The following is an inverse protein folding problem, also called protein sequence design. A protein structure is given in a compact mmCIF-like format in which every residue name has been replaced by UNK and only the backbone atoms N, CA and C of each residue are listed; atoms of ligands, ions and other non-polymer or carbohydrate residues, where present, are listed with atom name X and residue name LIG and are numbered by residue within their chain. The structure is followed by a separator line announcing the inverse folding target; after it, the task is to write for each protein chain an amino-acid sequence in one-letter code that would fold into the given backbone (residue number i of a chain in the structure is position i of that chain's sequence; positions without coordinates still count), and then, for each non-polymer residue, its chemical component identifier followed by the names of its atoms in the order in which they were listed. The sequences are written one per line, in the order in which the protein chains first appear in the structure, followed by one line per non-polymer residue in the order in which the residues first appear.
data_IF_916467644372
#
_entry.id   IF_916467644372
#
_cell.length_a   1.000
_cell.length_b   1.000
_cell.length_c   1.000
_cell.angle_alpha   90.00
_cell.angle_beta   90.00
_cell.angle_gamma   90.00
#
_symmetry.space_group_name_H-M   'P 1'
#
loop_
_entity.id
_entity.type
_entity.pdbx_description
1 polymer ?
#
# COMPACT_ATOMS: atom_id res chain seq x y z
N UNK A 1 11.63 -3.67 -10.96
CA UNK A 1 10.98 -2.66 -10.56
C UNK A 1 9.63 -3.03 -10.09
N UNK A 2 8.90 -4.66 -10.38
CA UNK A 2 8.15 -5.04 -9.84
C UNK A 2 8.06 -5.67 -8.13
N UNK A 3 9.68 -6.12 -7.81
CA UNK A 3 9.89 -6.46 -7.20
C UNK A 3 10.57 -5.17 -6.13
N UNK A 4 10.60 -4.09 -6.89
CA UNK A 4 10.79 -2.32 -5.71
C UNK A 4 9.50 -2.28 -5.31
N UNK A 5 8.61 -2.12 -5.99
CA UNK A 5 6.84 -1.26 -5.99
C UNK A 5 6.55 -2.58 -4.85
N UNK A 6 6.58 -3.60 -4.76
CA UNK A 6 6.47 -4.76 -3.82
C UNK A 6 7.17 -4.48 -2.44
N UNK A 7 8.27 -4.16 -2.69
CA UNK A 7 9.01 -4.21 -1.48
C UNK A 7 8.58 -2.55 -0.50
N UNK A 8 7.92 -1.85 -1.47
CA UNK A 8 7.27 -1.08 -0.62
C UNK A 8 6.52 -1.11 -0.55
N UNK A 9 5.82 -1.77 -0.66
CA UNK A 9 4.22 -2.34 -0.45
C UNK A 9 4.56 -2.98 0.94
N UNK A 10 5.43 -4.19 0.76
CA UNK A 10 5.98 -4.69 1.98
C UNK A 10 6.09 -4.56 3.23
N UNK A 11 7.21 -3.01 3.12
CA UNK A 11 7.36 -2.33 3.88
C UNK A 11 6.26 -1.41 4.65
N UNK A 12 5.55 -0.92 3.71
CA UNK A 12 4.29 0.32 4.23
C UNK A 12 3.11 -1.32 5.10
N UNK A 13 3.15 -2.63 4.34
CA UNK A 13 2.22 -3.70 5.57
C UNK A 13 2.85 -3.65 6.52
N UNK A 14 4.20 -3.74 6.94
CA UNK A 14 4.57 -4.55 8.29
C UNK A 14 4.77 -2.84 9.51
N UNK A 15 4.63 -1.61 8.23
CA UNK A 15 4.69 -0.32 9.12
C UNK A 15 4.30 0.15 9.93
N UNK A 16 4.61 2.17 10.42
CA UNK A 16 3.71 2.75 10.82
C UNK A 16 3.51 3.84 9.68
N UNK A 17 2.86 4.98 10.96
CA UNK A 17 2.13 6.26 9.96
C UNK A 17 3.37 7.17 9.54
N UNK A 18 4.66 6.70 10.29
CA UNK A 18 5.74 7.31 9.67
C UNK A 18 6.34 6.87 8.00
N UNK A 19 6.36 5.35 8.00
CA UNK A 19 6.70 4.75 6.67
C UNK A 19 5.50 5.39 5.62
N UNK A 20 4.53 5.54 5.87
CA UNK A 20 3.04 6.00 4.96
C UNK A 20 3.49 7.43 4.42
N UNK A 21 3.89 8.67 5.53
CA UNK A 21 4.14 9.76 5.55
C UNK A 21 5.29 9.88 4.31
N UNK A 22 6.30 9.07 4.54
CA UNK A 22 7.55 9.04 4.07
C UNK A 22 7.09 8.87 2.27
N UNK A 23 6.47 7.39 2.08
CA UNK A 23 6.58 6.81 0.61
C UNK A 23 5.25 7.90 0.24
N UNK A 24 3.95 7.96 0.71
CA UNK A 24 2.69 8.56 0.08
C UNK A 24 2.84 9.87 -0.57
N UNK A 25 2.25 10.39 -1.53
CA UNK A 25 2.26 11.46 -2.99
C UNK A 25 1.25 12.31 -1.80
N UNK A 26 1.53 13.67 -1.94
CA UNK A 26 0.78 14.42 -1.13
C UNK A 26 -0.54 14.38 -1.65
N UNK A 27 -1.10 14.37 -2.68
CA UNK A 27 -2.66 14.30 -3.21
C UNK A 27 -2.97 12.55 -3.39
N UNK A 28 -2.03 11.79 -2.34
CA UNK A 28 -2.49 10.16 -2.43
C UNK A 28 -3.80 9.74 -1.73
N UNK A 29 -4.33 8.84 -2.23
CA UNK A 29 -5.83 8.29 -2.14
C UNK A 29 -5.49 6.69 -1.28
N UNK A 30 -5.76 6.54 -0.50
CA UNK A 30 -6.51 5.77 -0.04
C UNK A 30 -7.70 4.99 0.54
N UNK A 31 -7.83 3.76 -0.02
CA UNK A 31 -9.17 3.01 -0.68
C UNK A 31 -9.07 1.48 0.54
N UNK A 32 -9.46 1.77 1.96
CA UNK A 32 -9.88 0.51 2.32
C UNK A 32 -11.31 0.09 2.60
N UNK A 33 -11.98 -1.06 3.24
CA UNK A 33 -13.21 -1.84 3.75
C UNK A 33 -13.90 -0.56 4.41
N UNK A 34 -14.49 0.49 3.90
CA UNK A 34 -15.38 1.18 5.01
C UNK A 34 -15.10 2.89 4.95
N UNK A 35 -13.85 3.17 4.41
CA UNK A 35 -13.10 4.54 4.23
C UNK A 35 -12.23 5.00 2.74
N UNK A 36 -12.63 6.14 2.41
CA UNK A 36 -11.40 6.23 2.04
C UNK A 36 -10.68 8.14 2.45
N UNK A 37 -9.38 7.33 2.64
CA UNK A 37 -8.65 8.44 3.33
C UNK A 37 -7.74 9.42 2.32
N UNK A 38 -7.45 10.43 2.78
CA UNK A 38 -6.25 11.21 2.00
C UNK A 38 -4.94 10.73 2.33
N UNK A 39 -3.56 11.57 2.52
CA UNK A 39 -2.20 11.24 3.33
C UNK A 39 -2.06 11.24 4.57
N UNK A 40 -3.04 12.31 5.20
CA UNK A 40 -3.24 12.71 6.49
C UNK A 40 -3.97 11.82 7.29
N UNK A 41 -5.43 11.30 6.80
CA UNK A 41 -5.96 10.79 7.67
C UNK A 41 -5.32 8.87 7.22
N UNK A 42 -4.24 8.33 6.49
CA UNK A 42 -3.70 7.38 6.15
C UNK A 42 -2.87 7.22 7.44
N UNK A 43 -2.20 8.30 7.45
CA UNK A 43 -0.84 8.21 8.23
C UNK A 43 -1.61 8.41 10.20
N UNK A 44 -2.37 8.92 10.34
CA UNK A 44 -3.16 8.84 11.81
C UNK A 44 -3.63 7.58 11.84
N UNK A 45 -4.44 6.57 11.01
CA UNK A 45 -5.00 5.86 11.14
C UNK A 45 -3.85 4.36 11.49
N UNK A 46 -2.84 4.41 10.52
CA UNK A 46 -1.84 3.72 11.32
C UNK A 46 -0.74 4.01 12.50
N UNK A 47 -1.14 4.99 12.80
CA UNK A 47 -0.42 5.50 13.69
C UNK A 47 -1.17 4.91 15.30
N UNK A 48 -2.79 4.75 14.97
CA UNK A 48 -3.82 4.34 15.85
C UNK A 48 -3.44 2.46 15.86
N UNK A 49 -3.51 2.18 14.75
CA UNK A 49 -3.20 0.66 14.31
C UNK A 49 -2.13 0.80 13.51
N UNK A 50 -0.72 -0.13 14.26
CA UNK A 50 0.57 -0.75 13.55
C UNK A 50 0.46 -1.82 12.57
N UNK A 51 1.03 -1.82 11.62
CA UNK A 51 1.21 -3.14 10.39
C UNK A 51 0.38 -4.29 11.39
N UNK A 52 0.70 -5.34 10.20
CA UNK A 52 0.51 -6.37 9.93
C UNK A 52 1.98 -6.79 10.59
N UNK A 53 1.98 -8.29 11.55
CA UNK A 53 2.51 -8.84 12.48
C UNK A 53 3.76 -10.01 11.01
N UNK A 54 2.69 -10.05 10.15
CA UNK A 54 3.42 -11.18 8.69
C UNK A 54 2.25 -10.52 7.95
N UNK A 55 3.39 -10.67 6.79
CA UNK A 55 2.64 -10.33 5.32
C UNK A 55 2.84 -11.61 4.01
N UNK A 56 2.02 -11.80 3.14
CA UNK A 56 2.01 -12.26 1.90
C UNK A 56 1.94 -11.57 1.32
N UNK A 57 2.49 -11.50 -0.09
CA UNK A 57 1.87 -10.67 -1.06
C UNK A 57 2.81 -11.36 -2.49
N UNK A 58 1.28 -12.18 -3.35
CA UNK A 58 1.34 -12.97 -4.40
C UNK A 58 0.79 -12.70 -5.41
N UNK A 59 0.77 -13.09 -6.75
CA UNK A 59 -0.16 -13.17 -8.10
C UNK A 59 0.30 -11.94 -8.49
N UNK A 60 1.41 -11.41 -8.42
CA UNK A 60 1.51 -9.97 -8.43
C UNK A 60 1.52 -9.68 -10.31
N UNK A 61 1.06 -8.62 -10.64
CA UNK A 61 0.71 -7.89 -12.16
C UNK A 61 1.41 -7.10 -12.37
N UNK A 62 1.82 -6.03 -13.23
CA UNK A 62 2.14 -4.69 -13.51
C UNK A 62 1.57 -4.28 -14.40
N UNK A 63 1.11 -3.20 -14.46
CA UNK A 63 1.12 -2.19 -15.33
C UNK A 63 1.94 -0.34 -15.32
N UNK A 64 1.89 -0.31 -16.44
CA UNK A 64 2.72 1.07 -16.46
C UNK A 64 2.17 2.00 -17.77
N UNK A 65 2.27 2.67 -17.12
CA UNK A 65 1.93 4.20 -18.28
C UNK A 65 3.02 5.72 -17.63
N UNK A 66 3.28 5.89 -18.67
CA UNK A 66 4.19 7.28 -18.75
C UNK A 66 4.88 7.04 -17.13
N UNK A 67 4.95 7.78 -16.52
CA UNK A 67 5.88 8.07 -15.24
C UNK A 67 4.71 7.34 -13.66
N UNK A 68 4.16 6.60 -14.46
CA UNK A 68 3.22 5.83 -13.48
C UNK A 68 3.45 4.11 -13.40
N UNK A 69 3.06 3.76 -12.21
CA UNK A 69 3.00 2.37 -12.14
C UNK A 69 2.34 1.47 -11.38
N UNK A 70 1.59 1.03 -11.95
CA UNK A 70 0.02 -0.06 -11.03
C UNK A 70 0.64 -1.25 -10.68
N UNK A 71 0.93 -2.14 -9.43
CA UNK A 71 0.78 -3.51 -8.97
C UNK A 71 -0.19 -4.07 -8.33
N UNK A 72 -0.89 -4.81 -9.04
CA UNK A 72 -1.54 -5.56 -8.25
C UNK A 72 -1.49 -6.81 -7.88
N UNK A 73 -1.72 -6.98 -6.66
CA UNK A 73 -1.70 -8.35 -6.24
C UNK A 73 -2.32 -9.47 -5.43
N UNK A 74 -2.28 -10.30 -4.93
CA UNK A 74 -2.68 -11.40 -3.82
C UNK A 74 -2.10 -10.77 -2.52
N UNK A 75 -2.73 -10.14 -1.38
CA UNK A 75 -2.40 -9.90 0.59
C UNK A 75 -3.10 -10.64 1.03
N UNK A 76 -2.24 -11.56 1.65
CA UNK A 76 -2.21 -12.24 3.02
C UNK A 76 -1.87 -11.13 4.56
N UNK A 77 -2.88 -10.61 5.30
CA UNK A 77 -1.88 -10.30 6.13
C UNK A 77 -2.55 -11.29 7.78
N UNK A 78 -1.16 -10.73 8.45
CA UNK A 78 -1.46 -11.79 9.95
C UNK A 78 -1.43 -11.00 10.80
N UNK A 79 -1.93 -11.12 12.39
CA UNK A 79 -1.88 -9.94 13.56
C UNK A 79 -2.66 -10.86 14.41
N UNK A 80 -1.75 -11.12 15.61
CA UNK A 80 -2.71 -12.50 16.58
C UNK A 80 -3.34 -13.56 15.47
N UNK A 81 -4.96 -13.74 16.20
CA UNK A 81 -5.70 -14.58 15.70
C UNK A 81 -6.02 -14.06 14.22
N UNK A 82 -5.91 -12.88 13.98
CA UNK A 82 -7.05 -12.25 13.42
C UNK A 82 -6.02 -12.11 11.91
N UNK A 83 -6.92 -12.43 10.61
CA UNK A 83 -6.11 -12.62 9.16
C UNK A 83 -6.92 -11.99 8.25
N UNK A 84 -6.69 -11.27 7.30
CA UNK A 84 -7.18 -10.56 6.72
C UNK A 84 -6.31 -10.92 5.05
N UNK A 85 -7.47 -10.87 4.14
CA UNK A 85 -7.52 -11.25 2.85
C UNK A 85 -7.57 -10.39 1.87
N UNK A 86 -6.91 -9.95 0.69
CA UNK A 86 -7.52 -8.68 -0.39
C UNK A 86 -7.01 -8.98 -1.81
N UNK A 87 -7.49 -8.47 -2.84
CA UNK A 87 -6.87 -7.97 -4.06
C UNK A 87 -6.36 -6.74 -3.87
N UNK A 88 -5.30 -6.05 -3.82
CA UNK A 88 -4.74 -4.73 -3.89
C UNK A 88 -4.14 -4.55 -5.14
N UNK A 89 -4.19 -2.80 -5.05
CA UNK A 89 -3.50 -2.02 -5.92
C UNK A 89 -3.06 -1.26 -5.82
N UNK A 90 -2.02 -1.00 -6.29
CA UNK A 90 -0.58 0.17 -5.48
C UNK A 90 -0.28 0.77 -6.86
N UNK A 91 -1.06 2.13 -7.03
CA UNK A 91 -0.27 2.81 -8.17
C UNK A 91 0.83 3.97 -7.32
N UNK A 92 1.95 3.79 -8.50
CA UNK A 92 2.51 4.95 -7.38
C UNK A 92 3.27 6.01 -8.87
N UNK A 93 3.67 6.97 -9.17
CA UNK A 93 3.96 7.94 -9.70
C UNK A 93 5.89 7.95 -9.56
N UNK A 94 6.18 8.27 -10.46
CA UNK A 94 7.74 8.88 -10.37
C UNK A 94 7.90 9.76 -10.21
N UNK A 95 8.22 10.81 -9.45
CA UNK A 95 9.03 11.98 -9.45
C UNK A 95 10.98 11.76 -8.74
N UNK A 96 11.50 13.42 -9.34
CA UNK A 96 12.40 13.06 -8.81
C UNK A 96 13.41 11.92 -8.52
N UNK A 97 13.46 10.84 -9.21
CA UNK A 97 14.03 9.82 -9.27
C UNK A 97 13.03 8.65 -7.99
N UNK A 98 12.43 9.01 -7.61
CA UNK A 98 11.33 8.20 -6.64
C UNK A 98 10.18 7.65 -6.71
N UNK A 99 9.79 6.53 -6.44
CA UNK A 99 8.28 6.16 -6.38
C UNK A 99 7.52 6.64 -5.40
N UNK A 100 6.65 7.88 -5.10
CA UNK A 100 5.73 8.00 -4.37
C UNK A 100 4.50 6.86 -4.51
N UNK A 101 3.75 6.45 -3.86
CA UNK A 101 2.46 6.30 -3.61
C UNK A 101 1.42 7.15 -3.78
N UNK A 102 0.50 6.88 -4.65
CA UNK A 102 -0.54 7.76 -5.45
C UNK A 102 -1.81 7.43 -5.19
N UNK A 103 -2.25 6.13 -5.38
CA UNK A 103 -3.79 5.18 -4.95
C UNK A 103 -3.11 4.16 -4.39
N UNK A 104 -3.84 3.96 -3.61
CA UNK A 104 -3.81 2.27 -3.08
C UNK A 104 -5.15 1.87 -2.54
N UNK A 105 -5.74 0.46 -2.86
CA UNK A 105 -6.99 0.22 -2.97
C UNK A 105 -6.78 -1.41 -2.43
N UNK A 106 -7.66 -1.18 -1.25
CA UNK A 106 -8.07 -3.01 -1.06
C UNK A 106 -9.57 -3.38 -1.76
N UNK A 107 -9.39 -4.49 -1.78
CA UNK A 107 -10.66 -5.47 -2.70
C UNK A 107 -10.80 -6.76 -1.83
N UNK A 108 -11.16 -6.53 -0.80
CA UNK A 108 -11.08 -7.75 0.70
C UNK A 108 -12.06 -9.27 -0.36
N UNK A 109 -11.52 -10.08 0.03
CA UNK A 109 -12.23 -11.50 -0.64
C UNK A 109 -14.29 -11.53 -0.04
#
# INVERSE_FOLDING_TARGET
MIDELLAIDDRLALGAGADYAEVLHEDAVVVVPGAVLDKAGCVAAMDASPGWDEVDLGDARLVRGGDTATVVYRFTGRRGTDTYAATLASTYVRSDGRWQLLLHQHTPD
#
